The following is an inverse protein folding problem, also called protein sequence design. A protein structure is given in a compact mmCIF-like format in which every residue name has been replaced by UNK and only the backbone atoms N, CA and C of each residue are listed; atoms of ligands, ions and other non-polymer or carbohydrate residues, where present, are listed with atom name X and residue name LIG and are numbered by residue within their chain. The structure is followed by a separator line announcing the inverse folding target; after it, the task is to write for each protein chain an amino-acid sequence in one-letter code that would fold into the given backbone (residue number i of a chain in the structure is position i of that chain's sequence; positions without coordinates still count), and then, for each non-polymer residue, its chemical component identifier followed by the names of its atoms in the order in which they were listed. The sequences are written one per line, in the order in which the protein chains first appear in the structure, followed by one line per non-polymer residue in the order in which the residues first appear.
data_IF_487845042978
#
_entry.id   IF_487845042978
#
_cell.length_a   1.000
_cell.length_b   1.000
_cell.length_c   1.000
_cell.angle_alpha   90.00
_cell.angle_beta   90.00
_cell.angle_gamma   90.00
#
_symmetry.space_group_name_H-M   'P 1'
#
loop_
_entity.id
_entity.type
_entity.pdbx_description
1 polymer ?
#
# COMPACT_ATOMS: atom_id res chain seq x y z
N UNK A 1 10.03 27.95 30.11
CA UNK A 1 11.89 27.80 29.66
C UNK A 1 11.22 26.72 28.89
N UNK A 2 11.21 26.84 27.45
CA UNK A 2 11.07 25.04 26.83
C UNK A 2 12.52 24.93 26.75
N UNK A 3 12.68 23.42 27.67
CA UNK A 3 13.83 23.17 27.79
C UNK A 3 14.21 22.26 26.25
N UNK A 4 13.56 22.40 25.38
CA UNK A 4 13.62 21.25 24.01
C UNK A 4 13.53 22.22 22.85
N UNK A 5 13.87 22.23 22.35
CA UNK A 5 14.28 23.37 20.78
C UNK A 5 12.71 22.29 20.14
N UNK A 6 11.77 22.93 18.52
CA UNK A 6 11.01 22.04 18.24
C UNK A 6 10.92 20.51 17.34
N UNK A 7 12.45 20.69 16.96
CA UNK A 7 12.99 19.72 16.37
C UNK A 7 12.98 18.43 17.13
N UNK A 8 13.43 18.34 18.80
CA UNK A 8 13.02 17.69 19.97
C UNK A 8 11.68 17.22 20.29
N UNK A 9 10.74 17.98 19.57
CA UNK A 9 9.42 17.65 19.60
C UNK A 9 8.66 16.67 18.73
N UNK A 10 9.75 16.54 17.38
CA UNK A 10 9.37 16.16 16.25
C UNK A 10 8.64 16.99 15.30
N UNK A 11 9.08 18.18 15.59
CA UNK A 11 8.19 19.46 14.74
C UNK A 11 9.57 19.77 14.08
N UNK A 12 9.42 19.93 12.21
CA UNK A 12 10.75 20.32 11.29
C UNK A 12 10.53 21.98 11.15
N UNK A 13 11.10 22.65 11.70
CA UNK A 13 10.89 24.39 10.75
C UNK A 13 10.90 24.55 9.86
N UNK A 14 11.77 23.53 8.33
CA UNK A 14 11.35 23.47 7.25
C UNK A 14 10.12 23.11 6.33
N UNK A 15 9.33 22.35 7.07
CA UNK A 15 7.88 21.66 6.61
C UNK A 15 6.58 22.18 7.48
N UNK A 16 6.46 22.04 8.97
CA UNK A 16 5.81 22.12 9.75
C UNK A 16 5.35 23.45 10.23
N UNK A 17 4.36 23.89 10.16
CA UNK A 17 3.75 25.68 10.00
C UNK A 17 4.04 25.78 11.61
N UNK A 18 4.81 26.60 11.80
CA UNK A 18 4.92 26.90 13.13
C UNK A 18 3.84 27.76 13.88
N UNK A 19 2.85 27.65 14.60
CA UNK A 19 1.64 28.15 14.73
C UNK A 19 1.29 29.63 14.46
N UNK A 20 0.84 29.64 13.20
CA UNK A 20 0.15 30.53 12.63
C UNK A 20 -0.87 30.43 11.36
N UNK A 21 -1.03 31.54 11.01
CA UNK A 21 -1.59 31.31 9.69
C UNK A 21 -1.02 30.10 8.27
N UNK A 22 -1.86 28.95 8.08
CA UNK A 22 -1.17 28.46 7.52
C UNK A 22 -0.64 28.43 5.89
N UNK A 23 0.48 28.41 5.35
CA UNK A 23 0.86 28.88 3.97
C UNK A 23 -0.16 28.38 2.59
N UNK A 24 0.03 29.41 2.08
CA UNK A 24 -1.05 28.47 0.55
C UNK A 24 -0.04 27.31 0.12
N UNK A 25 1.42 27.99 -0.21
CA UNK A 25 2.12 26.36 -0.47
C UNK A 25 4.10 27.12 0.42
N UNK A 26 4.55 25.73 0.59
CA UNK A 26 6.14 25.79 1.02
C UNK A 26 6.79 25.36 0.40
N UNK A 27 7.80 26.22 0.18
CA UNK A 27 9.30 25.41 -0.79
C UNK A 27 9.86 25.05 0.26
N UNK A 28 10.73 23.71 -0.65
CA UNK A 28 11.29 22.98 0.46
C UNK A 28 12.61 23.02 -0.76
N UNK A 29 13.71 22.67 0.29
CA UNK A 29 14.92 22.46 -0.70
C UNK A 29 15.83 21.27 -0.57
N UNK A 30 15.71 20.66 -1.24
CA UNK A 30 16.31 18.97 -1.10
C UNK A 30 17.49 18.59 -1.55
N UNK A 31 18.16 18.00 -1.10
CA UNK A 31 19.89 17.84 -1.72
C UNK A 31 19.64 16.85 -3.17
N UNK A 32 19.62 17.37 -4.15
CA UNK A 32 20.04 16.20 -5.74
C UNK A 32 21.89 15.78 -5.70
N UNK A 33 21.42 15.35 -6.90
CA UNK A 33 22.37 14.31 -7.31
C UNK A 33 23.78 15.71 -7.48
N UNK A 34 25.18 14.92 -7.11
CA UNK A 34 26.12 15.72 -7.45
C UNK A 34 26.33 16.99 -6.69
N UNK A 35 25.63 17.19 -5.56
CA UNK A 35 25.49 18.44 -4.57
C UNK A 35 24.58 19.75 -5.37
N UNK A 36 23.59 19.25 -6.27
CA UNK A 36 22.87 20.23 -6.40
C UNK A 36 21.57 20.10 -5.91
N UNK A 37 21.39 21.85 -5.58
CA UNK A 37 19.96 22.05 -4.98
C UNK A 37 18.31 21.86 -5.67
N UNK A 38 18.03 20.63 -5.43
CA UNK A 38 16.43 20.48 -6.20
C UNK A 38 15.47 21.18 -5.32
N UNK A 39 14.41 22.18 -5.81
CA UNK A 39 13.53 23.26 -5.36
C UNK A 39 12.14 22.36 -5.55
N UNK A 40 11.67 21.81 -4.52
CA UNK A 40 10.08 21.41 -4.64
C UNK A 40 9.27 22.27 -3.71
N UNK A 41 8.00 22.74 -4.62
CA UNK A 41 7.27 23.47 -3.83
C UNK A 41 5.66 22.53 -3.44
N UNK A 42 5.98 22.54 -2.42
CA UNK A 42 4.55 21.72 -1.72
C UNK A 42 3.19 22.28 -1.82
N UNK A 43 2.35 22.06 -2.18
CA UNK A 43 0.83 23.03 -2.56
C UNK A 43 -0.14 22.29 -1.33
N UNK A 44 0.15 23.09 -0.08
CA UNK A 44 -0.50 22.61 1.71
C UNK A 44 -2.05 22.76 1.05
N UNK A 45 -2.73 23.23 0.14
CA UNK A 45 -4.34 23.82 0.65
C UNK A 45 -4.91 23.00 -0.54
N UNK A 46 -3.68 22.24 -1.38
CA UNK A 46 -4.54 21.34 -1.88
C UNK A 46 -5.97 20.60 -1.82
N UNK A 47 -7.30 20.33 -1.88
CA UNK A 47 -7.82 18.89 -2.02
C UNK A 47 -7.78 18.00 -2.21
N UNK A 48 -6.87 17.31 -3.19
CA UNK A 48 -6.22 16.33 -3.50
C UNK A 48 -5.22 16.07 -2.46
N UNK A 49 -4.89 17.07 -1.12
CA UNK A 49 -3.71 16.90 -0.05
C UNK A 49 -4.69 15.33 0.33
N UNK A 50 -3.39 14.59 1.23
CA UNK A 50 -4.32 13.71 1.41
C UNK A 50 -3.08 13.03 3.14
N UNK A 51 -3.96 12.96 4.32
CA UNK A 51 -3.56 13.02 5.29
C UNK A 51 -3.75 12.04 6.14
N UNK A 52 -3.23 10.71 6.84
CA UNK A 52 -2.96 9.82 7.66
C UNK A 52 -2.53 9.84 9.02
N UNK A 53 -3.36 9.93 10.12
CA UNK A 53 -2.97 9.98 11.29
C UNK A 53 -2.64 8.48 12.46
N UNK A 54 -1.80 7.69 12.46
CA UNK A 54 -1.70 6.65 13.23
C UNK A 54 -1.46 6.52 14.76
N UNK A 55 -2.23 5.71 15.49
CA UNK A 55 -1.77 5.96 17.02
C UNK A 55 -0.59 5.79 17.96
N UNK A 56 0.62 5.37 16.87
CA UNK A 56 2.07 5.45 17.23
C UNK A 56 2.85 6.69 16.70
N UNK A 57 1.88 7.32 16.59
CA UNK A 57 2.96 8.86 15.97
C UNK A 57 3.46 8.38 14.62
N UNK A 58 2.63 7.26 13.69
CA UNK A 58 2.92 7.39 12.42
C UNK A 58 1.74 8.72 11.89
N UNK A 59 2.95 9.97 10.82
CA UNK A 59 1.70 10.42 10.06
C UNK A 59 2.29 10.63 8.95
N UNK A 60 1.88 10.45 8.06
CA UNK A 60 1.96 10.68 6.48
C UNK A 60 1.04 11.33 5.80
N UNK A 61 1.69 12.52 5.28
CA UNK A 61 1.06 13.71 4.34
C UNK A 61 1.56 13.75 3.07
N UNK A 62 0.33 13.65 2.39
CA UNK A 62 0.75 13.62 0.93
C UNK A 62 0.43 14.62 0.07
N UNK A 63 1.24 15.68 -0.70
CA UNK A 63 0.65 16.82 -0.92
C UNK A 63 1.19 16.68 -3.02
N UNK A 64 0.36 17.55 -3.21
CA UNK A 64 0.79 17.81 -4.93
C UNK A 64 1.84 18.66 -4.88
N UNK A 65 2.88 18.77 -5.87
CA UNK A 65 4.25 19.25 -5.61
C UNK A 65 4.65 19.60 -6.76
N UNK A 66 5.31 20.46 -7.10
CA UNK A 66 6.06 21.92 -8.24
C UNK A 66 7.24 21.56 -8.14
N UNK A 67 8.13 21.62 -8.85
CA UNK A 67 9.46 21.28 -9.09
C UNK A 67 9.66 21.82 -10.77
N UNK A 68 10.97 22.63 -10.84
CA UNK A 68 11.86 22.50 -12.24
C UNK A 68 12.46 21.70 -12.53
N UNK A 69 13.06 20.63 -11.84
CA UNK A 69 14.42 19.93 -11.98
C UNK A 69 13.03 18.52 -12.59
N UNK A 70 11.74 18.53 -12.43
CA UNK A 70 11.12 17.00 -12.86
C UNK A 70 10.14 17.57 -14.04
N UNK A 71 10.06 17.29 -14.96
CA UNK A 71 9.05 16.92 -15.91
C UNK A 71 8.07 16.08 -16.13
N UNK A 72 7.44 15.93 -15.69
CA UNK A 72 6.55 14.63 -14.83
C UNK A 72 4.67 15.46 -15.84
N UNK A 73 4.31 15.18 -16.88
CA UNK A 73 3.35 14.91 -17.41
C UNK A 73 2.21 15.44 -16.87
N UNK A 74 1.63 14.48 -15.59
CA UNK A 74 1.29 13.76 -14.51
C UNK A 74 1.21 14.76 -13.55
N UNK A 75 2.17 15.25 -13.12
CA UNK A 75 2.72 16.04 -12.05
C UNK A 75 3.58 15.57 -11.02
N UNK A 76 3.70 15.79 -9.80
CA UNK A 76 4.55 15.25 -8.67
C UNK A 76 3.85 15.41 -7.47
N UNK A 77 4.00 14.59 -6.47
CA UNK A 77 3.65 14.62 -5.28
C UNK A 77 5.24 14.34 -4.06
N UNK A 78 4.39 14.89 -3.20
CA UNK A 78 5.71 15.25 -2.24
C UNK A 78 5.13 14.54 -0.93
N UNK A 79 5.66 12.78 -0.20
CA UNK A 79 4.89 12.45 0.81
C UNK A 79 5.82 12.63 2.00
N UNK A 80 5.25 13.40 2.95
CA UNK A 80 5.86 13.53 4.56
C UNK A 80 5.39 12.62 5.31
N UNK A 81 6.42 11.66 5.86
CA UNK A 81 6.00 10.40 6.74
C UNK A 81 6.88 10.91 7.72
N UNK A 82 6.56 10.00 8.77
CA UNK A 82 7.26 9.44 10.25
C UNK A 82 7.56 8.02 10.41
N UNK A 83 9.12 7.74 9.64
CA UNK A 83 8.74 5.95 9.36
C UNK A 83 9.80 5.93 11.18
N UNK A 84 9.24 4.40 11.66
CA UNK A 84 10.04 4.04 12.34
C UNK A 84 11.85 3.48 11.69
N UNK A 85 12.83 4.50 12.95
CA UNK A 85 14.16 4.35 12.73
C UNK A 85 14.78 2.67 12.50
N UNK A 86 14.14 1.81 13.11
CA UNK A 86 14.48 0.60 13.38
C UNK A 86 14.29 -0.15 11.78
N UNK A 87 13.43 0.20 11.08
CA UNK A 87 13.02 -0.61 9.84
C UNK A 87 13.38 0.13 8.73
N UNK A 88 13.47 -0.58 7.62
CA UNK A 88 14.58 0.00 6.36
C UNK A 88 13.39 0.82 5.46
N UNK A 89 14.02 1.67 5.41
CA UNK A 89 12.76 2.88 4.87
C UNK A 89 12.18 2.68 3.20
N UNK A 90 11.41 3.51 2.81
CA UNK A 90 10.96 3.45 1.97
C UNK A 90 11.73 3.31 0.73
N UNK A 91 12.55 4.69 0.48
CA UNK A 91 13.82 4.79 -0.19
C UNK A 91 14.67 3.65 -0.15
N UNK A 92 14.99 3.07 0.65
CA UNK A 92 16.04 2.03 0.64
C UNK A 92 15.09 1.19 -0.08
N UNK A 93 13.91 0.59 0.13
CA UNK A 93 13.25 -0.33 -0.06
C UNK A 93 13.37 -0.09 -1.99
N UNK A 94 12.57 0.76 -1.85
CA UNK A 94 12.53 1.21 -3.59
C UNK A 94 13.93 1.15 -4.28
N UNK A 95 14.74 1.40 -3.93
CA UNK A 95 16.20 1.25 -4.81
C UNK A 95 16.49 -0.38 -4.45
N UNK A 96 15.81 -1.04 -3.74
CA UNK A 96 16.17 -2.43 -3.92
C UNK A 96 15.21 -3.07 -5.18
N UNK A 97 13.73 -2.39 -4.95
CA UNK A 97 13.35 -2.73 -5.93
C UNK A 97 13.42 -2.14 -7.26
N UNK A 98 14.06 -1.32 -7.60
CA UNK A 98 14.55 -0.99 -8.81
C UNK A 98 15.90 -1.87 -9.85
N UNK A 99 16.52 -2.31 -8.62
CA UNK A 99 17.59 -3.45 -9.34
C UNK A 99 16.66 -4.57 -9.91
N UNK A 100 15.29 -4.90 -9.09
CA UNK A 100 14.69 -5.97 -9.42
C UNK A 100 14.29 -5.36 -10.82
N UNK A 101 13.80 -4.04 -11.01
CA UNK A 101 13.30 -3.88 -12.56
C UNK A 101 13.98 -4.01 -13.37
N UNK A 102 14.94 -3.55 -13.04
CA UNK A 102 16.25 -3.81 -14.40
C UNK A 102 16.58 -5.32 -15.17
N UNK A 103 15.85 -6.59 -14.15
CA UNK A 103 16.01 -7.41 -14.53
C UNK A 103 14.70 -8.52 -14.84
N UNK A 104 14.13 -7.94 -14.57
CA UNK A 104 12.13 -8.05 -14.57
C UNK A 104 10.94 -7.29 -15.07
N UNK A 105 10.70 -7.79 -16.26
CA UNK A 105 9.90 -6.87 -17.02
C UNK A 105 8.36 -6.56 -16.11
N UNK A 106 8.11 -7.93 -15.49
CA UNK A 106 6.89 -7.39 -14.31
C UNK A 106 6.71 -6.56 -13.39
N UNK A 107 8.39 -6.08 -12.94
CA UNK A 107 8.47 -4.73 -11.91
C UNK A 107 8.74 -3.57 -13.03
N UNK A 108 9.36 -3.61 -13.96
CA UNK A 108 9.51 -2.34 -14.78
C UNK A 108 8.17 -1.50 -14.93
N UNK A 109 8.04 -0.52 -14.58
CA UNK A 109 6.84 0.34 -14.37
C UNK A 109 5.93 0.11 -13.98
N UNK A 110 6.12 -0.93 -13.27
CA UNK A 110 5.17 -1.52 -12.42
C UNK A 110 5.07 -1.00 -10.75
N UNK A 111 6.10 0.05 -10.42
CA UNK A 111 6.46 0.37 -9.24
C UNK A 111 6.30 2.13 -9.14
N UNK A 112 6.51 2.47 -8.18
CA UNK A 112 6.52 4.45 -8.01
C UNK A 112 8.00 4.84 -8.66
N UNK A 113 7.60 5.77 -9.22
CA UNK A 113 8.74 6.50 -9.82
C UNK A 113 9.09 7.96 -8.74
N UNK A 114 10.62 7.14 -8.01
CA UNK A 114 11.19 8.29 -7.04
C UNK A 114 11.85 8.97 -7.73
N UNK A 115 11.91 10.38 -7.66
CA UNK A 115 12.33 11.45 -7.89
C UNK A 115 13.60 12.17 -7.06
N UNK A 116 13.01 12.44 -5.95
CA UNK A 116 14.46 12.56 -5.05
C UNK A 116 13.57 11.96 -3.60
N UNK A 117 14.38 11.77 -2.64
CA UNK A 117 13.82 11.64 -1.07
C UNK A 117 14.88 12.65 -0.47
N UNK A 118 14.21 12.93 1.06
CA UNK A 118 15.40 13.50 2.14
C UNK A 118 14.78 13.00 3.58
N UNK A 119 16.36 12.78 4.51
CA UNK A 119 15.64 12.71 5.64
C UNK A 119 16.43 13.44 7.02
N UNK A 120 15.13 13.55 7.95
CA UNK A 120 15.90 14.63 8.50
C UNK A 120 16.22 14.27 9.86
N UNK A 121 17.38 13.49 9.93
CA UNK A 121 17.86 13.04 11.14
C UNK A 121 17.75 13.71 12.57
N UNK A 122 17.90 14.98 11.90
CA UNK A 122 17.75 15.85 13.48
C UNK A 122 16.08 15.93 14.30
N UNK A 123 15.05 14.90 13.42
CA UNK A 123 13.80 14.86 13.81
C UNK A 123 13.79 13.84 14.51
N UNK A 124 15.05 13.14 14.78
CA UNK A 124 14.82 11.30 15.33
C UNK A 124 14.00 11.90 16.75
N UNK A 125 13.32 10.99 16.89
CA UNK A 125 12.27 10.99 18.32
C UNK A 125 13.63 9.94 19.57
N UNK A 126 14.76 9.26 18.74
CA UNK A 126 15.72 8.60 19.88
C UNK A 126 15.81 8.91 21.07
N UNK A 127 16.37 10.44 20.40
CA UNK A 127 16.34 11.61 21.64
C UNK A 127 15.50 11.78 22.85
N UNK A 128 14.65 11.74 22.53
CA UNK A 128 13.15 11.92 23.25
C UNK A 128 13.26 10.99 24.64
N UNK A 129 13.08 9.45 23.46
CA UNK A 129 13.21 8.28 24.16
C UNK A 129 14.08 7.97 25.18
N UNK A 130 15.65 8.08 24.64
CA UNK A 130 16.65 8.15 25.71
C UNK A 130 16.32 9.03 27.29
N UNK A 131 16.07 10.49 26.72
CA UNK A 131 15.91 11.07 28.12
C UNK A 131 14.28 11.06 29.09
N UNK A 132 13.49 10.12 28.57
CA UNK A 132 12.48 9.43 29.11
C UNK A 132 12.81 8.21 30.03
N UNK A 133 13.96 7.71 29.74
CA UNK A 133 14.41 6.46 29.86
C UNK A 133 13.68 5.11 29.41
N UNK A 134 12.93 5.20 27.77
CA UNK A 134 12.80 4.52 27.05
C UNK A 134 13.59 4.00 26.10
N UNK A 135 12.97 2.44 25.88
CA UNK A 135 13.92 1.51 24.78
C UNK A 135 13.71 2.43 23.65
N UNK A 136 14.85 2.41 22.95
CA UNK A 136 14.88 3.13 21.32
C UNK A 136 13.88 2.52 19.84
N UNK A 137 13.40 0.75 20.53
CA UNK A 137 12.38 0.91 19.27
C UNK A 137 11.14 1.21 19.47
N UNK A 138 10.52 1.61 18.15
CA UNK A 138 9.84 2.60 17.90
C UNK A 138 10.18 3.92 17.83
N UNK A 139 11.67 4.35 17.99
CA UNK A 139 11.73 5.93 17.68
C UNK A 139 11.56 6.44 16.31
N UNK A 140 11.32 7.57 15.91
CA UNK A 140 10.61 7.25 14.97
C UNK A 140 11.59 9.15 13.91
N UNK A 141 11.63 8.84 12.73
CA UNK A 141 12.08 10.42 11.60
C UNK A 141 11.26 10.35 10.50
N UNK A 142 11.37 11.79 10.43
CA UNK A 142 10.74 12.57 9.12
C UNK A 142 11.40 12.07 8.10
N UNK A 143 10.90 11.36 7.08
CA UNK A 143 11.07 11.82 5.57
C UNK A 143 10.53 12.63 4.91
N UNK A 144 11.20 12.76 3.80
CA UNK A 144 10.63 13.68 2.40
C UNK A 144 10.73 12.83 1.21
N UNK A 145 9.77 12.36 0.86
CA UNK A 145 9.89 11.19 -0.99
C UNK A 145 9.15 12.13 -1.75
N UNK A 146 9.75 12.13 -2.71
CA UNK A 146 8.93 12.96 -4.08
C UNK A 146 9.24 11.95 -5.39
N UNK A 147 7.87 11.33 -5.36
CA UNK A 147 7.26 10.56 -6.41
C UNK A 147 6.64 11.13 -7.28
N UNK A 148 6.43 10.22 -8.87
CA UNK A 148 5.65 11.16 -9.69
C UNK A 148 3.95 10.62 -9.37
N UNK A 149 3.07 11.84 -9.31
CA UNK A 149 2.02 11.50 -9.38
C UNK A 149 0.95 10.39 -10.03
N UNK A 150 0.22 9.55 -9.58
CA UNK A 150 0.02 8.48 -9.82
C UNK A 150 -1.62 8.46 -9.70
N UNK A 151 -2.74 7.74 -10.41
CA UNK A 151 -4.09 7.71 -10.25
C UNK A 151 -4.35 6.56 -9.13
N UNK A 152 -5.48 6.64 -8.81
CA UNK A 152 -6.36 5.86 -8.10
C UNK A 152 -6.66 4.63 -9.02
N UNK A 153 -6.53 3.04 -9.01
CA UNK A 153 -6.35 2.20 -9.66
C UNK A 153 -8.25 2.01 -9.65
N UNK A 154 -8.71 2.70 -8.74
CA UNK A 154 -10.75 2.69 -8.79
C UNK A 154 -10.99 3.36 -9.98
N UNK A 155 -10.25 4.60 -10.32
CA UNK A 155 -10.83 5.00 -11.43
C UNK A 155 -11.09 4.55 -12.82
N UNK A 156 -10.23 2.93 -12.77
CA UNK A 156 -10.28 1.96 -14.29
C UNK A 156 -11.61 1.36 -14.07
N UNK A 157 -12.19 1.12 -15.19
CA UNK A 157 -13.16 0.20 -15.60
C UNK A 157 -12.80 -1.15 -16.31
N UNK A 158 -13.71 -2.15 -16.03
CA UNK A 158 -13.58 -3.42 -16.76
C UNK A 158 -12.16 -3.78 -17.04
N UNK A 159 -12.34 -4.43 -18.28
CA UNK A 159 -10.78 -5.05 -19.19
C UNK A 159 -9.57 -3.58 -18.37
N UNK A 160 -9.80 -2.62 -18.45
CA UNK A 160 -8.23 -2.16 -17.66
C UNK A 160 -8.63 -1.95 -16.66
N UNK A 161 -9.44 -2.05 -16.04
CA UNK A 161 -8.89 -2.29 -14.28
C UNK A 161 -8.37 -3.96 -14.37
N UNK A 162 -8.83 -4.88 -14.72
CA UNK A 162 -8.25 -6.29 -15.12
C UNK A 162 -7.47 -6.22 -14.88
N UNK A 163 -6.72 -5.46 -15.88
CA UNK A 163 -5.03 -5.52 -17.10
C UNK A 163 -4.34 -5.01 -15.60
N UNK A 164 -4.83 -4.00 -15.26
CA UNK A 164 -3.96 -2.83 -13.96
C UNK A 164 -3.87 -3.69 -13.00
N UNK A 165 -4.75 -4.36 -12.37
CA UNK A 165 -4.95 -5.60 -10.98
C UNK A 165 -3.81 -6.28 -11.47
N UNK A 166 -3.82 -7.24 -12.35
CA UNK A 166 -3.52 -7.96 -12.57
C UNK A 166 -1.48 -7.83 -12.88
N UNK A 167 -1.43 -6.73 -13.47
CA UNK A 167 0.01 -5.84 -13.35
C UNK A 167 0.74 -5.91 -12.46
N UNK A 168 0.03 -5.29 -11.16
CA UNK A 168 -0.02 -5.36 -10.02
C UNK A 168 0.48 -6.43 -9.42
N UNK A 169 -0.51 -7.57 -9.59
CA UNK A 169 -0.30 -8.71 -8.82
C UNK A 169 1.51 -9.61 -9.25
N UNK A 170 1.36 -9.52 -11.06
CA UNK A 170 2.70 -10.35 -11.27
C UNK A 170 3.69 -9.06 -10.70
N UNK A 171 3.89 -7.98 -10.72
CA UNK A 171 4.87 -7.29 -10.29
C UNK A 171 5.13 -7.92 -8.69
N UNK A 172 3.74 -7.65 -7.89
CA UNK A 172 3.98 -8.08 -6.62
C UNK A 172 4.59 -9.69 -6.41
N UNK A 173 3.96 -10.64 -7.22
CA UNK A 173 4.98 -12.02 -7.22
C UNK A 173 6.22 -12.36 -7.65
N UNK A 174 6.56 -11.24 -8.42
CA UNK A 174 8.16 -10.78 -8.37
C UNK A 174 8.93 -10.22 -7.88
N UNK A 175 8.50 -9.33 -7.15
CA UNK A 175 9.23 -8.40 -5.63
C UNK A 175 9.14 -10.07 -4.49
N UNK A 176 8.10 -10.73 -4.40
CA UNK A 176 7.94 -11.71 -3.34
C UNK A 176 8.97 -12.43 -3.65
N UNK A 177 9.19 -13.14 -5.27
CA UNK A 177 9.95 -14.00 -5.00
C UNK A 177 11.76 -13.96 -5.00
N UNK A 178 12.28 -12.71 -5.36
CA UNK A 178 13.44 -11.29 -4.89
C UNK A 178 13.74 -10.58 -3.95
N UNK A 179 12.83 -11.57 -2.44
CA UNK A 179 12.93 -10.63 -1.43
C UNK A 179 12.69 -9.50 -0.96
N UNK A 180 11.48 -9.25 -1.76
CA UNK A 180 10.61 -7.77 -1.40
C UNK A 180 9.08 -8.19 -1.11
N UNK A 181 8.90 -7.95 0.25
CA UNK A 181 7.49 -8.34 0.94
C UNK A 181 6.88 -6.96 1.03
N UNK A 182 5.70 -6.79 0.36
CA UNK A 182 5.04 -5.54 0.25
C UNK A 182 4.12 -5.21 1.59
N UNK A 183 3.45 -6.54 2.34
CA UNK A 183 2.51 -6.59 3.21
C UNK A 183 1.44 -5.91 3.82
N UNK A 184 1.24 -4.43 3.37
CA UNK A 184 0.11 -3.98 2.93
C UNK A 184 -0.87 -3.69 1.57
N UNK A 185 -1.06 -4.66 0.82
CA UNK A 185 -2.00 -4.85 -0.31
C UNK A 185 -3.40 -4.51 0.02
N UNK A 186 -3.91 -3.25 -0.77
CA UNK A 186 -5.20 -2.68 -0.21
C UNK A 186 -5.25 -2.28 -1.62
N UNK A 187 -6.79 -1.60 -2.21
CA UNK A 187 -7.09 -0.52 -2.69
C UNK A 187 -6.77 0.75 -3.15
N UNK A 188 -6.02 1.30 -1.71
CA UNK A 188 -5.70 2.78 -1.77
C UNK A 188 -3.90 2.07 -2.39
N UNK A 189 -3.50 1.43 -2.38
CA UNK A 189 -2.36 0.63 -2.72
C UNK A 189 -1.93 0.31 -4.27
N UNK A 190 -2.83 0.17 -4.64
CA UNK A 190 -3.49 -0.35 -6.10
C UNK A 190 -3.45 1.19 -7.01
N UNK A 191 -2.27 1.79 -7.92
CA UNK A 191 -2.44 3.00 -8.69
C UNK A 191 -2.82 2.31 -10.03
N UNK A 192 -2.73 3.37 -10.63
CA UNK A 192 -2.09 3.37 -12.36
C UNK A 192 -1.28 4.76 -12.80
N UNK A 193 -0.58 4.54 -13.55
CA UNK A 193 0.00 5.73 -14.50
C UNK A 193 -0.40 5.50 -16.34
N UNK A 194 -0.96 6.37 -17.02
CA UNK A 194 -0.44 6.84 -18.49
C UNK A 194 0.88 6.92 -18.64
N UNK A 195 1.23 5.88 -19.75
CA UNK A 195 2.33 6.26 -20.92
C UNK A 195 2.31 6.97 -21.82
N UNK A 196 3.41 7.75 -21.96
CA UNK A 196 3.30 8.84 -23.47
C UNK A 196 2.62 8.71 -24.74
N UNK A 197 2.44 6.79 -24.95
CA UNK A 197 1.77 6.29 -26.05
C UNK A 197 0.15 6.01 -25.22
N UNK A 198 -0.06 6.45 -24.17
CA UNK A 198 -1.79 6.34 -23.68
C UNK A 198 -1.85 5.27 -22.78
N UNK A 199 -1.12 4.01 -23.06
CA UNK A 199 -0.88 2.68 -22.31
C UNK A 199 -0.78 2.91 -20.88
N UNK A 200 -1.88 2.09 -19.94
CA UNK A 200 -2.19 2.52 -18.88
C UNK A 200 -1.34 1.19 -18.07
N UNK A 201 -0.62 1.50 -17.02
CA UNK A 201 0.17 0.33 -15.98
C UNK A 201 -0.26 0.70 -14.98
N UNK A 202 -0.78 -0.71 -14.20
CA UNK A 202 -0.84 -0.61 -13.08
C UNK A 202 0.24 -0.77 -12.29
N UNK A 203 0.13 0.32 -10.88
CA UNK A 203 1.21 0.28 -10.02
C UNK A 203 1.00 0.41 -8.56
N UNK A 204 2.05 -0.82 -8.27
CA UNK A 204 1.90 -1.42 -6.66
C UNK A 204 2.83 0.02 -6.15
N UNK A 205 1.72 0.50 -5.18
CA UNK A 205 2.44 1.76 -4.37
C UNK A 205 2.65 1.65 -3.43
N UNK A 206 3.48 2.53 -2.20
CA UNK A 206 3.41 2.44 -0.84
C UNK A 206 4.02 1.13 -0.20
N UNK A 207 5.01 1.06 -0.44
CA UNK A 207 6.21 0.99 0.30
C UNK A 207 6.77 0.98 1.30
N UNK A 208 5.94 1.42 2.69
CA UNK A 208 6.50 2.24 4.00
C UNK A 208 6.22 0.93 4.61
N UNK A 209 5.50 -0.10 4.68
CA UNK A 209 5.46 -0.87 5.45
C UNK A 209 6.47 -2.41 4.72
N UNK A 210 6.84 -2.34 3.64
CA UNK A 210 7.53 -3.46 3.13
C UNK A 210 8.99 -3.58 3.96
N UNK A 211 9.15 -5.10 3.51
CA UNK A 211 10.53 -5.34 3.98
C UNK A 211 11.51 -6.23 3.41
N UNK A 212 12.87 -6.15 3.29
CA UNK A 212 13.57 -6.62 2.24
C UNK A 212 14.00 -8.36 3.46
N UNK A 213 13.63 -8.21 4.55
CA UNK A 213 14.07 -10.08 5.27
C UNK A 213 12.71 -10.43 5.57
N UNK A 214 12.95 -11.77 5.72
CA UNK A 214 11.38 -12.69 6.00
C UNK A 214 11.66 -12.57 7.31
N UNK A 215 10.67 -11.74 8.03
CA UNK A 215 10.19 -11.55 9.50
C UNK A 215 9.43 -10.15 9.18
N UNK A 216 9.07 -10.18 10.57
CA UNK A 216 8.47 -8.52 11.18
C UNK A 216 9.33 -7.82 11.44
N UNK A 217 9.43 -6.86 10.78
CA UNK A 217 10.83 -5.39 11.24
C UNK A 217 9.86 -4.49 11.48
N UNK A 218 10.17 -4.20 12.94
CA UNK A 218 9.27 -2.97 13.65
C UNK A 218 8.46 -3.20 14.49
N UNK A 219 7.89 -2.43 15.30
CA UNK A 219 7.13 -2.70 16.74
C UNK A 219 5.64 -2.77 16.34
N UNK A 220 5.37 -2.30 15.24
CA UNK A 220 4.02 -1.98 14.43
C UNK A 220 3.11 -3.38 13.54
N UNK A 221 2.12 -3.32 14.18
CA UNK A 221 1.34 -4.70 12.85
C UNK A 221 1.57 -3.97 11.89
N UNK A 222 1.44 -4.77 10.63
CA UNK A 222 1.75 -4.23 9.16
C UNK A 222 0.01 -4.78 8.41
N UNK A 223 -0.32 -3.80 7.51
CA UNK A 223 -1.84 -4.57 6.46
C UNK A 223 -2.83 -3.61 7.24
N UNK A 224 -3.38 -3.46 6.07
CA UNK A 224 -4.75 -3.10 6.06
C UNK A 224 -6.08 -3.85 6.50
N UNK A 225 -6.90 -3.53 8.13
CA UNK A 225 -7.58 -4.75 8.73
C UNK A 225 -8.11 -5.65 7.60
N UNK A 226 -9.27 -4.64 6.73
CA UNK A 226 -9.94 -5.13 5.90
C UNK A 226 -9.90 -6.01 4.84
N UNK A 227 -8.14 -6.05 4.25
CA UNK A 227 -7.58 -6.73 3.59
C UNK A 227 -6.89 -7.47 3.91
N UNK A 228 -6.25 -7.82 4.74
CA UNK A 228 -5.30 -8.20 5.59
C UNK A 228 -6.02 -10.11 5.58
N UNK A 229 -5.32 -11.28 5.39
CA UNK A 229 -5.73 -12.52 5.46
C UNK A 229 -6.43 -12.73 6.57
N UNK A 230 -7.15 -13.91 6.42
CA UNK A 230 -8.22 -13.95 7.47
C UNK A 230 -7.39 -15.01 8.65
N UNK A 231 -6.45 -15.40 8.19
CA UNK A 231 -5.02 -16.54 9.29
C UNK A 231 -4.41 -14.72 9.88
N UNK A 232 -4.11 -13.84 9.47
CA UNK A 232 -2.93 -12.70 9.98
C UNK A 232 -4.44 -12.26 10.92
N UNK A 233 -5.51 -12.09 10.85
CA UNK A 233 -7.00 -11.57 11.82
C UNK A 233 -7.16 -12.51 12.76
N UNK A 234 -6.58 -13.67 12.70
CA UNK A 234 -6.69 -14.99 14.02
C UNK A 234 -6.19 -14.52 15.32
N UNK A 235 -6.02 -14.26 16.42
CA UNK A 235 -5.39 -14.14 18.00
C UNK A 235 -3.59 -14.32 17.25
N UNK A 236 -3.28 -15.76 16.82
CA UNK A 236 -2.08 -15.84 16.63
C UNK A 236 -1.52 -14.52 15.83
N UNK A 237 -1.80 -14.76 14.40
CA UNK A 237 -1.64 -13.41 13.88
C UNK A 237 -1.53 -12.16 14.21
N UNK A 238 -2.62 -11.93 14.80
CA UNK A 238 -3.06 -10.60 15.77
C UNK A 238 -1.46 -9.95 16.38
N UNK A 239 -1.22 -11.16 16.96
CA UNK A 239 -0.08 -11.51 18.13
C UNK A 239 1.52 -11.60 17.40
N UNK A 240 1.85 -11.53 15.72
CA UNK A 240 2.90 -11.88 15.01
C UNK A 240 3.53 -12.86 15.22
N UNK A 241 2.55 -13.87 15.51
CA UNK A 241 3.25 -15.42 15.72
C UNK A 241 3.36 -16.36 14.37
N UNK A 242 2.48 -15.65 13.79
CA UNK A 242 2.19 -16.59 12.53
C UNK A 242 3.42 -15.64 11.29
N UNK A 243 3.71 -17.23 11.07
CA UNK A 243 4.79 -16.39 10.08
C UNK A 243 4.39 -15.80 8.16
N UNK A 244 4.29 -14.32 8.16
CA UNK A 244 3.81 -14.17 6.80
C UNK A 244 4.07 -14.82 5.69
N UNK A 245 3.21 -15.57 4.65
CA UNK A 245 3.64 -15.74 3.79
C UNK A 245 2.72 -15.53 2.30
N UNK A 246 2.92 -15.65 0.97
CA UNK A 246 2.71 -15.23 -0.01
C UNK A 246 1.24 -15.05 -0.03
N UNK A 247 0.49 -16.50 0.05
CA UNK A 247 -1.25 -16.93 -0.37
C UNK A 247 -1.68 -15.62 1.04
N UNK A 248 -1.09 -15.08 1.86
CA UNK A 248 -2.13 -13.98 2.66
C UNK A 248 -1.62 -12.67 2.07
N UNK A 249 -0.79 -12.10 1.20
CA UNK A 249 -0.89 -10.86 0.44
C UNK A 249 -2.22 -11.55 -1.02
N UNK A 250 -1.79 -12.47 -1.03
CA UNK A 250 -2.68 -13.25 -2.45
C UNK A 250 -4.00 -13.32 -2.16
N UNK A 251 -4.39 -13.64 -0.79
CA UNK A 251 -5.60 -13.21 -0.21
C UNK A 251 -6.27 -11.86 -0.18
N UNK A 252 -5.39 -10.92 0.21
CA UNK A 252 -5.08 -9.57 -0.21
C UNK A 252 -5.43 -8.68 -1.58
N UNK A 253 -5.09 -9.18 -2.23
CA UNK A 253 -5.65 -9.07 -3.95
C UNK A 253 -7.24 -9.08 -4.09
N UNK A 254 -7.65 -10.45 -3.25
CA UNK A 254 -8.71 -10.89 -4.16
C UNK A 254 -10.13 -10.18 -3.17
N UNK A 255 -9.44 -9.56 -1.58
CA UNK A 255 -10.49 -8.33 -0.80
C UNK A 255 -9.87 -7.19 -2.17
N UNK A 256 -8.99 -7.03 -2.64
CA UNK A 256 -8.67 -5.63 -2.98
C UNK A 256 -10.10 -5.16 -4.56
N UNK A 257 -9.93 -6.94 -5.26
CA UNK A 257 -10.73 -7.00 -6.76
C UNK A 257 -12.24 -7.22 -6.36
N UNK A 258 -12.47 -7.76 -4.96
CA UNK A 258 -14.00 -8.01 -4.98
C UNK A 258 -14.19 -6.63 -3.87
N UNK A 259 -13.55 -5.86 -3.22
CA UNK A 259 -14.26 -4.57 -2.81
C UNK A 259 -14.50 -3.31 -3.95
N UNK A 260 -13.27 -3.49 -4.92
CA UNK A 260 -13.65 -2.45 -5.92
C UNK A 260 -14.34 -2.51 -7.11
N UNK A 261 -14.87 -4.01 -7.30
CA UNK A 261 -15.69 -4.46 -8.73
C UNK A 261 -17.47 -4.29 -7.43
N UNK A 262 -17.67 -4.43 -6.40
CA UNK A 262 -18.61 -4.15 -5.29
C UNK A 262 -19.26 -2.90 -5.38
N UNK A 263 -17.91 -1.70 -4.99
CA UNK A 263 -18.60 -0.68 -4.37
C UNK A 263 -18.06 0.50 -5.06
N UNK A 264 -17.47 0.37 -6.10
CA UNK A 264 -17.66 1.35 -7.32
C UNK A 264 -18.63 1.56 -8.91
N UNK A 265 -18.78 2.83 -9.18
CA UNK A 265 -19.95 2.98 -9.99
C UNK A 265 -18.50 3.88 -10.87
N UNK A 266 -18.19 3.51 -12.25
CA UNK A 266 -17.42 4.27 -12.74
C UNK A 266 -16.33 5.37 -12.46
N UNK A 267 -15.78 4.76 -11.79
CA UNK A 267 -14.34 5.93 -11.11
C UNK A 267 -15.21 6.26 -9.28
N UNK A 268 -16.29 6.11 -9.04
CA UNK A 268 -16.33 6.86 -7.97
C UNK A 268 -16.97 6.30 -6.83
N UNK A 269 -16.40 5.84 -5.87
CA UNK A 269 -17.37 5.42 -4.61
C UNK A 269 -19.07 4.96 -4.46
N UNK A 270 -19.72 4.26 -4.49
CA UNK A 270 -21.08 4.20 -4.71
C UNK A 270 -21.59 4.72 -3.59
N UNK A 271 -22.96 5.61 -3.44
CA UNK A 271 -23.15 6.66 -2.53
C UNK A 271 -23.96 5.52 -1.48
N UNK A 272 -24.72 4.65 -1.86
CA UNK A 272 -25.28 3.27 -1.33
C UNK A 272 -25.72 2.63 -1.64
N UNK A 273 -26.05 1.34 -0.53
CA UNK A 273 -26.02 -0.01 -1.14
C UNK A 273 -24.71 -0.38 -1.44
N UNK A 274 -23.59 -0.44 -0.21
CA UNK A 274 -22.43 -1.16 -0.30
C UNK A 274 -22.00 -1.87 0.19
N UNK A 275 -21.77 -3.13 -0.01
CA UNK A 275 -21.63 -4.40 0.17
C UNK A 275 -20.04 -4.04 1.01
N UNK A 276 -20.18 -5.18 2.31
CA UNK A 276 -18.60 -4.96 2.81
C UNK A 276 -17.86 -3.56 3.84
N UNK A 277 -19.61 -2.81 3.82
CA UNK A 277 -19.17 -1.58 4.25
C UNK A 277 -19.13 -2.04 6.11
N UNK A 278 -20.08 -3.33 6.69
CA UNK A 278 -20.19 -3.64 8.27
C UNK A 278 -18.60 -4.09 8.79
N UNK A 279 -18.05 -4.21 8.19
CA UNK A 279 -16.34 -5.10 8.53
C UNK A 279 -15.36 -3.66 8.73
N UNK A 280 -15.44 -2.18 7.95
CA UNK A 280 -14.97 -1.47 8.10
C UNK A 280 -14.57 -0.25 9.36
N UNK A 281 -15.40 -0.71 10.30
CA UNK A 281 -15.45 0.02 11.53
C UNK A 281 -15.15 -1.16 13.21
N UNK A 282 -14.95 -2.12 12.55
CA UNK A 282 -14.96 -3.44 13.50
C UNK A 282 -13.73 -3.44 13.98
N UNK A 283 -13.43 -4.09 15.62
CA UNK A 283 -11.71 -4.52 15.38
C UNK A 283 -11.68 -6.01 14.61
N UNK A 284 -10.45 -6.35 14.43
CA UNK A 284 -9.82 -7.61 14.18
C UNK A 284 -10.79 -8.51 13.90
N UNK A 285 -10.99 -8.90 14.77
CA UNK A 285 -11.42 -10.19 15.28
C UNK A 285 -12.88 -10.07 14.82
N UNK A 286 -13.52 -8.92 14.87
CA UNK A 286 -15.15 -8.83 14.24
C UNK A 286 -14.89 -8.94 12.67
N UNK A 287 -14.14 -8.47 12.56
CA UNK A 287 -13.81 -8.34 10.42
C UNK A 287 -13.57 -9.45 10.43
N UNK A 288 -12.49 -10.57 10.72
CA UNK A 288 -12.29 -11.61 10.45
C UNK A 288 -13.71 -12.75 10.26
N UNK A 289 -14.53 -12.63 11.41
CA UNK A 289 -15.60 -12.98 11.23
C UNK A 289 -16.71 -12.89 10.38
N UNK A 290 -16.83 -11.10 9.75
CA UNK A 290 -17.76 -10.99 8.89
C UNK A 290 -17.06 -11.57 7.54
N UNK A 291 -16.01 -11.58 7.31
CA UNK A 291 -15.05 -12.16 6.11
C UNK A 291 -14.94 -13.33 5.80
N UNK A 292 -15.25 -14.21 7.10
CA UNK A 292 -15.25 -15.63 6.95
C UNK A 292 -17.28 -16.02 6.53
N UNK A 293 -18.16 -15.15 7.31
CA UNK A 293 -19.38 -15.36 6.93
C UNK A 293 -19.61 -14.95 5.58
N UNK A 294 -19.30 -13.70 5.25
CA UNK A 294 -19.28 -13.66 3.60
C UNK A 294 -18.70 -14.43 2.54
N UNK A 295 -17.46 -15.37 2.71
CA UNK A 295 -17.13 -16.04 2.07
C UNK A 295 -18.13 -17.48 1.77
N UNK A 296 -18.55 -17.78 3.30
CA UNK A 296 -19.42 -19.23 3.62
C UNK A 296 -21.07 -18.67 2.34
N UNK A 297 -21.27 -16.91 2.76
CA UNK A 297 -22.67 -16.74 2.38
C UNK A 297 -23.24 -17.19 0.83
N UNK A 298 -23.75 -17.91 0.06
CA UNK A 298 -23.49 -18.42 -0.82
C UNK A 298 -24.77 -17.32 -1.98
N UNK A 299 -25.97 -16.51 -1.39
CA UNK A 299 -26.50 -15.29 -1.90
C UNK A 299 -25.43 -14.11 -1.89
N UNK A 300 -23.81 -14.47 -1.73
CA UNK A 300 -23.34 -13.18 -2.65
C UNK A 300 -23.06 -13.16 -4.04
N UNK A 301 -23.45 -14.19 -4.75
CA UNK A 301 -23.56 -14.41 -6.41
C UNK A 301 -24.78 -13.86 -6.51
N UNK A 302 -25.68 -13.05 -5.58
CA UNK A 302 -26.60 -11.89 -5.98
C UNK A 302 -26.13 -10.63 -6.03
N UNK A 303 -25.38 -10.53 -5.43
CA UNK A 303 -24.72 -9.12 -5.49
C UNK A 303 -24.29 -8.45 -6.98
N UNK A 304 -25.05 -7.32 -6.92
CA UNK A 304 -24.45 -6.88 -8.47
C UNK A 304 -23.14 -6.08 -8.15
N UNK A 305 -22.21 -6.12 -9.22
CA UNK A 305 -20.82 -5.01 -9.63
C UNK A 305 -22.10 -3.85 -9.47
N UNK A 306 -20.84 -2.65 -9.32
CA UNK A 306 -21.11 -1.46 -9.45
C UNK A 306 -20.59 -1.41 -11.28
N UNK A 307 -21.29 -0.07 -11.50
CA UNK A 307 -21.32 0.43 -13.01
C UNK A 307 -19.91 0.58 -13.67
N UNK A 308 -19.67 -0.34 -14.73
CA UNK A 308 -18.23 -0.52 -15.56
C UNK A 308 -17.60 -1.55 -14.54
N UNK A 309 -18.03 -2.06 -13.89
CA UNK A 309 -17.22 -3.74 -13.07
C UNK A 309 -17.72 -5.19 -13.34
N UNK A 310 -19.21 -4.53 -14.44
CA UNK A 310 -19.77 -6.24 -14.80
C UNK A 310 -19.08 -7.34 -15.50
N UNK A 311 -17.69 -7.38 -16.24
CA UNK A 311 -16.38 -8.03 -16.54
C UNK A 311 -16.41 -8.71 -15.54
N UNK A 312 -15.91 -7.78 -14.51
CA UNK A 312 -14.86 -7.79 -12.74
C UNK A 312 -15.40 -8.65 -12.34
N UNK A 313 -17.03 -8.85 -11.89
CA UNK A 313 -17.56 -10.10 -11.05
C UNK A 313 -17.49 -11.08 -10.91
N UNK A 314 -17.65 -11.60 -12.20
CA UNK A 314 -16.90 -13.36 -13.05
C UNK A 314 -15.37 -13.43 -11.92
N UNK A 315 -14.66 -12.88 -12.21
CA UNK A 315 -13.04 -12.50 -11.82
C UNK A 315 -12.88 -12.91 -10.24
N UNK A 316 -14.00 -11.97 -9.72
CA UNK A 316 -13.89 -11.71 -8.20
C UNK A 316 -14.54 -13.13 -7.51
N UNK A 317 -15.55 -13.46 -7.93
CA UNK A 317 -16.10 -14.47 -7.99
C UNK A 317 -15.61 -16.24 -8.22
N UNK A 318 -14.83 -16.18 -9.28
CA UNK A 318 -13.66 -17.11 -9.68
C UNK A 318 -12.53 -17.18 -8.19
N UNK A 319 -12.06 -16.13 -8.27
CA UNK A 319 -11.15 -15.88 -6.76
C UNK A 319 -11.59 -16.25 -5.76
N UNK A 320 -12.76 -15.17 -5.05
CA UNK A 320 -13.19 -16.05 -3.85
C UNK A 320 -14.15 -17.12 -3.48
N UNK A 321 -14.21 -18.04 -5.04
CA UNK A 321 -14.66 -19.22 -4.75
C UNK A 321 -13.13 -20.38 -4.54
N UNK A 322 -12.03 -20.24 -4.97
CA UNK A 322 -10.73 -21.02 -4.50
C UNK A 322 -10.27 -20.08 -3.48
N UNK A 323 -10.78 -18.91 -2.84
CA UNK A 323 -10.14 -18.75 -1.45
C UNK A 323 -11.35 -19.58 -0.73
N UNK A 324 -11.95 -19.99 -0.69
CA UNK A 324 -12.84 -20.53 0.04
C UNK A 324 -12.82 -22.23 0.38
N UNK A 325 -12.10 -22.76 -1.47
CA UNK A 325 -11.77 -24.37 -1.15
C UNK A 325 -10.38 -23.88 -0.60
N UNK A 326 -9.51 -23.00 -0.99
CA UNK A 326 -8.73 -23.50 0.06
C UNK A 326 -8.56 -23.12 1.00
N UNK A 327 -9.05 -21.98 1.87
CA UNK A 327 -9.58 -21.90 3.38
C UNK A 327 -10.34 -23.39 3.98
N UNK A 328 -11.29 -24.07 3.28
CA UNK A 328 -11.98 -25.31 4.02
C UNK A 328 -10.59 -26.30 3.96
N UNK A 329 -9.61 -26.13 2.68
CA UNK A 329 -8.49 -26.93 3.17
C UNK A 329 -7.81 -27.23 3.86
N UNK A 330 -6.77 -26.02 4.21
CA UNK A 330 -6.67 -25.73 6.10
C UNK A 330 -7.28 -26.49 7.28
N UNK A 331 -8.36 -26.04 7.16
CA UNK A 331 -9.24 -26.76 8.53
C UNK A 331 -9.03 -28.36 8.32
N UNK A 332 -8.85 -28.87 7.40
CA UNK A 332 -9.08 -30.46 7.14
C UNK A 332 -7.77 -30.68 7.14
N UNK A 333 -6.52 -30.46 7.07
CA UNK A 333 -4.70 -30.33 7.18
C UNK A 333 -4.69 -30.95 8.59
N UNK A 334 -4.04 -31.48 8.59
CA UNK A 334 -3.66 -32.61 9.72
C UNK A 334 -2.21 -31.16 10.04
N UNK A 335 -1.62 -30.26 9.34
CA UNK A 335 -1.14 -29.63 9.73
C UNK A 335 -1.33 -28.15 9.10
N UNK A 336 -2.06 -27.78 10.03
CA UNK A 336 -2.98 -26.19 9.41
C UNK A 336 -1.85 -24.93 9.25
N UNK A 337 -0.88 -25.13 10.00
CA UNK A 337 0.14 -24.26 10.00
C UNK A 337 1.35 -24.24 8.95
N UNK A 338 1.21 -25.32 7.46
CA UNK A 338 1.73 -25.50 6.65
C UNK A 338 1.83 -24.56 5.81
N UNK A 339 2.75 -23.75 5.50
CA UNK A 339 2.59 -22.93 4.16
C UNK A 339 2.62 -23.09 2.63
N UNK A 340 2.24 -22.82 1.94
CA UNK A 340 1.92 -23.64 0.13
C UNK A 340 3.64 -22.32 -0.68
N UNK A 341 3.85 -23.23 -1.14
CA UNK A 341 4.99 -23.04 -1.81
C UNK A 341 4.75 -22.04 -2.92
N UNK A 342 5.05 -20.85 -3.03
CA UNK A 342 5.03 -19.77 -4.14
C UNK A 342 4.41 -19.99 -4.97
N UNK A 343 4.50 -20.49 -5.66
CA UNK A 343 3.93 -20.58 -7.39
C UNK A 343 2.71 -21.20 -6.86
N UNK A 344 2.35 -22.35 -6.00
CA UNK A 344 1.13 -23.27 -5.93
C UNK A 344 0.52 -22.04 -5.44
N UNK A 345 0.46 -21.18 -4.51
CA UNK A 345 -0.76 -20.63 -3.68
C UNK A 345 -0.47 -19.40 -4.65
N UNK A 346 -0.03 -18.91 -5.67
CA UNK A 346 0.06 -17.92 -6.65
C UNK A 346 -1.00 -18.80 -7.75
N UNK A 347 -0.72 -19.88 -8.20
CA UNK A 347 -1.77 -20.52 -9.17
C UNK A 347 -3.03 -20.83 -8.75
N UNK A 348 -3.03 -21.53 -7.49
CA UNK A 348 -4.66 -21.67 -6.92
C UNK A 348 -5.36 -20.77 -6.45
N UNK A 349 -4.58 -19.54 -5.67
CA UNK A 349 -5.43 -18.71 -5.61
C UNK A 349 -5.47 -17.59 -6.53
N UNK A 350 -4.86 -16.85 -7.54
CA UNK A 350 -5.01 -16.03 -8.50
C UNK A 350 -5.01 -16.63 -10.53
N UNK A 351 -3.62 -17.02 -10.07
CA UNK A 351 -3.91 -17.67 -11.51
C UNK A 351 -5.04 -17.97 -12.50
N UNK A 352 -5.25 -19.23 -12.24
CA UNK A 352 -6.26 -20.09 -12.55
C UNK A 352 -7.71 -19.31 -12.52
N UNK A 353 -8.31 -18.51 -11.58
CA UNK A 353 -9.07 -18.26 -11.58
C UNK A 353 -9.45 -16.58 -12.98
N UNK A 354 -8.09 -16.58 -13.13
CA UNK A 354 -7.81 -15.10 -14.10
C UNK A 354 -7.85 -15.11 -15.51
N UNK A 355 -8.57 -14.65 -16.32
CA UNK A 355 -9.08 -15.67 -17.47
C UNK A 355 -7.96 -15.08 -18.64
N UNK A 356 -7.61 -15.60 -19.90
CA UNK A 356 -6.70 -15.83 -20.86
C UNK A 356 -6.65 -13.88 -21.27
N UNK A 357 -7.72 -13.88 -21.54
CA UNK A 357 -8.07 -11.95 -22.39
C UNK A 357 -6.83 -11.00 -20.99
N UNK A 358 -7.39 -11.19 -20.09
CA UNK A 358 -6.41 -10.35 -19.08
C UNK A 358 -4.58 -10.62 -18.91
N UNK A 359 -4.69 -11.83 -19.41
CA UNK A 359 -3.43 -12.61 -18.73
C UNK A 359 -2.78 -11.93 -20.30
N UNK A 360 -3.20 -11.88 -21.78
CA UNK A 360 -2.45 -11.86 -22.89
C UNK A 360 -2.14 -10.13 -22.99
N UNK A 361 -0.89 -9.59 -23.40
CA UNK A 361 -0.64 -8.44 -23.38
C UNK A 361 -0.67 -8.40 -25.01
N UNK A 362 -1.67 -7.58 -25.02
CA UNK A 362 -1.35 -6.70 -26.94
C UNK A 362 -1.13 -5.85 -26.61
#
# INVERSE_FOLDING_TARGET
MQRFQNCHWGLNPHVDPQFGDCPKSRKVTLPGEQGRAIDVTLDLLSDERVTHYGLNGRATNVFPAKSEAFRCKDGIVAKLFWAEQSRTSEPEILWKVYEIAERHEEVRGHVPDMMCYHTYWDTSTALIRDRLGLKPNGARVLYLIVLRKLRPITELVETDFLRAWWATVKCHLTLWKNGVYHRDISPSNLMFKRTSDGKIMGVLNDFDLASIEDGLTGTERTGTVPFMALELLHPEGLRGQTKHAYEYDAESFIWALTWITLRYDNGTLRATGRPLDEWLGVNATTCRREKSAFLLYTNRRKLQAGIGHEENLPVAHACMDNLLRYTASKVSSANPNQVMEVDAAFAKLLRDSVPAFVIANK
#
